data_IF_942368875754
#
_entry.id   IF_942368875754
#
_cell.length_a   1.000
_cell.length_b   1.000
_cell.length_c   1.000
_cell.angle_alpha   90.00
_cell.angle_beta   90.00
_cell.angle_gamma   90.00
#
_symmetry.space_group_name_H-M   'P 1'
#
loop_
_entity.id
_entity.type
_entity.pdbx_description
1 polymer ?
#
# COMPACT_ATOMS: atom_id res chain seq x y z
N UNK A 1 0.49 -5.83 19.39
CA UNK A 1 1.19 -5.04 19.42
C UNK A 1 -0.19 -4.02 18.59
N UNK A 2 0.62 -2.58 18.30
CA UNK A 2 -0.40 -1.22 17.61
C UNK A 2 -1.15 -1.65 16.65
N UNK A 3 -2.47 -2.23 17.22
CA UNK A 3 -3.42 -2.27 15.88
C UNK A 3 -2.85 -1.42 14.52
N UNK A 4 -3.09 -0.28 15.25
CA UNK A 4 -2.82 0.95 14.41
C UNK A 4 -1.21 0.17 12.91
N UNK A 5 -0.37 -0.08 13.63
CA UNK A 5 0.72 -0.20 12.54
C UNK A 5 0.07 -1.68 11.97
N UNK A 6 -0.36 -2.62 12.16
CA UNK A 6 -0.76 -3.87 11.31
C UNK A 6 -1.84 -3.38 10.55
N UNK A 7 -2.41 -2.17 11.00
CA UNK A 7 -4.08 -1.59 9.60
C UNK A 7 -2.64 -0.68 8.51
N UNK A 8 -2.53 0.12 9.13
CA UNK A 8 -1.04 0.97 7.99
C UNK A 8 -0.28 0.19 7.31
N UNK A 9 0.03 -0.88 7.95
CA UNK A 9 0.97 -1.82 7.03
C UNK A 9 0.75 -2.93 6.59
N UNK A 10 -0.62 -3.50 7.16
CA UNK A 10 -0.85 -4.52 6.22
C UNK A 10 -2.61 -4.67 5.54
N UNK A 11 -3.81 -4.31 6.33
CA UNK A 11 -4.93 -3.79 6.24
C UNK A 11 -4.85 -3.05 4.52
N UNK A 12 -4.55 -2.28 4.78
CA UNK A 12 -4.71 -1.05 4.05
C UNK A 12 -3.54 -1.62 2.60
N UNK A 13 -2.69 -1.61 2.63
CA UNK A 13 -2.17 -2.43 1.31
C UNK A 13 -2.71 -3.64 0.32
N UNK A 14 -3.34 -4.63 1.18
CA UNK A 14 -3.62 -5.50 1.20
C UNK A 14 -5.19 -5.26 0.35
N UNK A 15 -5.79 -5.01 0.67
CA UNK A 15 -7.13 -4.10 0.71
C UNK A 15 -7.16 -3.57 -0.79
N UNK A 16 -6.41 -2.68 -1.06
CA UNK A 16 -5.89 -1.80 -2.00
C UNK A 16 -5.49 -2.74 -3.14
N UNK A 17 -4.28 -3.49 -2.87
CA UNK A 17 -4.26 -4.53 -3.94
C UNK A 17 -5.16 -5.31 -4.71
N UNK A 18 -6.26 -5.99 -3.55
CA UNK A 18 -7.37 -7.04 -3.61
C UNK A 18 -7.86 -6.39 -4.67
N UNK A 19 -8.40 -4.76 -3.96
CA UNK A 19 -10.07 -4.20 -4.84
C UNK A 19 -9.30 -3.57 -6.28
N UNK A 20 -8.07 -3.15 -6.60
CA UNK A 20 -7.34 -3.08 -7.89
C UNK A 20 -7.60 -4.43 -8.66
N UNK A 21 -6.84 -5.62 -7.95
CA UNK A 21 -6.68 -6.68 -8.63
C UNK A 21 -8.05 -7.56 -9.10
N UNK A 22 -9.34 -7.14 -8.28
CA UNK A 22 -10.69 -7.36 -8.67
C UNK A 22 -11.53 -6.59 -9.82
N UNK A 23 -11.36 -5.23 -9.45
CA UNK A 23 -11.71 -4.06 -10.17
C UNK A 23 -11.40 -3.56 -11.40
N UNK A 24 -9.84 -4.01 -11.54
CA UNK A 24 -9.48 -3.03 -12.84
C UNK A 24 -8.17 -4.07 -12.94
N UNK A 25 -7.89 -5.23 -13.40
CA UNK A 25 -6.67 -5.76 -13.45
C UNK A 25 -5.41 -5.62 -14.10
N UNK A 26 -5.97 -4.72 -15.40
CA UNK A 26 -5.47 -3.73 -16.27
C UNK A 26 -4.30 -2.70 -15.44
N UNK A 27 -4.85 -1.98 -14.36
CA UNK A 27 -4.12 -1.06 -13.89
C UNK A 27 -4.15 -1.45 -12.75
N UNK A 28 -3.80 -2.46 -12.27
CA UNK A 28 -2.73 -3.22 -11.00
C UNK A 28 -1.23 -2.50 -10.95
N UNK A 29 -0.61 -2.28 -12.13
CA UNK A 29 0.68 -1.20 -12.11
C UNK A 29 0.33 -0.37 -11.12
N UNK A 30 -0.95 0.49 -11.05
CA UNK A 30 -1.34 2.07 -10.58
C UNK A 30 -1.50 1.67 -8.76
N UNK A 31 -1.62 -0.10 -8.28
CA UNK A 31 -2.01 -0.19 -7.21
C UNK A 31 -0.93 0.53 -6.02
N UNK A 32 0.51 0.18 -6.62
CA UNK A 32 1.63 1.01 -5.42
C UNK A 32 1.22 2.48 -5.15
N UNK A 33 0.76 3.44 -6.29
CA UNK A 33 0.66 4.44 -6.38
C UNK A 33 -0.45 4.96 -5.32
N UNK A 34 -1.63 4.27 -5.40
CA UNK A 34 -2.85 4.50 -5.07
C UNK A 34 -2.52 3.63 -3.68
N UNK A 35 -1.99 2.99 -3.04
CA UNK A 35 -2.16 2.22 -1.91
C UNK A 35 -1.02 3.54 -1.41
N UNK A 36 0.06 4.27 -1.43
CA UNK A 36 1.00 5.00 -0.68
C UNK A 36 -0.02 6.13 -0.73
N UNK A 37 -0.81 6.73 -1.24
CA UNK A 37 -1.51 7.81 -1.53
C UNK A 37 -2.46 7.95 -0.54
N UNK A 38 -3.08 7.00 -0.47
CA UNK A 38 -4.31 6.52 0.80
C UNK A 38 -3.61 6.21 2.10
N UNK A 39 -2.15 5.69 2.34
CA UNK A 39 -1.60 5.36 3.44
C UNK A 39 -1.27 6.07 3.81
N UNK A 40 -0.53 7.37 3.27
CA UNK A 40 0.16 8.71 3.74
C UNK A 40 -1.33 9.64 4.21
N UNK A 41 -2.62 9.60 3.61
CA UNK A 41 -4.16 10.42 3.83
C UNK A 41 -3.84 9.78 5.18
N UNK A 42 -4.49 8.39 5.21
CA UNK A 42 -4.66 8.10 6.72
C UNK A 42 -3.81 8.21 7.82
N UNK A 43 -2.73 8.05 7.44
CA UNK A 43 -1.43 8.30 8.42
C UNK A 43 -1.33 9.99 8.85
N UNK A 44 -1.81 10.87 7.75
CA UNK A 44 -1.71 12.07 8.10
C UNK A 44 -3.22 12.65 9.22
N UNK A 45 -3.83 11.98 8.83
CA UNK A 45 -5.26 11.93 10.19
C UNK A 45 -5.15 11.36 11.10
N UNK A 46 -4.57 10.23 11.54
CA UNK A 46 -4.51 9.56 12.72
C UNK A 46 -2.98 10.08 13.66
N UNK A 47 -2.29 10.40 12.82
CA UNK A 47 -1.06 10.99 13.48
C UNK A 47 -0.84 12.42 12.87
N UNK A 48 -1.29 13.36 13.33
CA UNK A 48 -1.56 14.86 12.71
C UNK A 48 -0.14 15.32 13.27
N UNK A 49 1.16 15.47 14.24
CA UNK A 49 1.84 15.06 14.87
C UNK A 49 3.34 14.93 13.32
N UNK A 50 2.81 14.62 12.69
CA UNK A 50 4.20 14.56 11.70
C UNK A 50 4.00 15.82 10.86
N UNK A 51 2.97 16.53 10.86
CA UNK A 51 2.80 17.66 10.31
C UNK A 51 3.94 18.85 11.46
N UNK A 52 3.90 18.79 12.81
CA UNK A 52 4.60 19.36 13.99
C UNK A 52 6.09 19.57 13.70
N UNK A 53 6.64 18.86 13.01
CA UNK A 53 8.10 18.84 12.49
C UNK A 53 8.86 17.86 13.70
N UNK A 54 9.38 16.93 13.56
CA UNK A 54 10.40 16.38 14.46
C UNK A 54 10.68 15.19 14.03
N UNK A 55 11.11 14.14 15.35
CA UNK A 55 11.42 12.80 15.09
C UNK A 55 10.53 11.88 14.28
N UNK A 56 8.81 12.06 14.55
CA UNK A 56 7.73 11.62 14.14
C UNK A 56 7.73 11.71 12.63
N UNK A 57 8.20 12.92 12.11
CA UNK A 57 7.71 13.22 10.80
C UNK A 57 9.38 13.03 10.25
N UNK A 58 10.41 12.74 11.10
CA UNK A 58 11.74 12.02 10.09
C UNK A 58 11.32 10.06 10.16
N UNK A 59 10.97 9.38 10.98
CA UNK A 59 10.54 8.18 11.25
C UNK A 59 9.15 7.86 9.79
N UNK A 60 8.46 9.16 9.77
CA UNK A 60 7.26 8.72 9.33
C UNK A 60 7.63 8.89 7.38
N UNK A 61 8.74 9.66 7.09
CA UNK A 61 8.95 10.12 5.52
C UNK A 61 10.19 9.16 5.12
N UNK A 62 11.25 8.84 6.22
CA UNK A 62 12.31 7.76 6.06
C UNK A 62 12.53 6.34 6.09
N UNK A 63 11.21 6.01 7.11
CA UNK A 63 11.35 4.23 6.97
C UNK A 63 9.37 4.02 6.68
N UNK A 64 8.95 4.64 7.45
CA UNK A 64 7.66 4.15 7.04
C UNK A 64 6.90 4.22 5.21
N UNK A 65 6.77 5.42 5.09
CA UNK A 65 7.08 5.48 3.60
C UNK A 65 8.11 4.14 2.94
N UNK A 66 8.93 4.11 2.80
CA UNK A 66 9.92 3.45 2.19
C UNK A 66 9.50 1.73 2.70
N UNK A 67 9.39 1.47 3.65
CA UNK A 67 8.82 0.05 4.12
C UNK A 67 7.27 -0.26 3.47
N UNK A 68 6.68 0.56 3.23
CA UNK A 68 5.04 0.95 2.60
C UNK A 68 5.09 0.64 0.95
N UNK A 69 5.90 1.02 0.58
CA UNK A 69 6.11 1.21 -0.90
C UNK A 69 6.96 -0.18 -1.23
N UNK A 70 7.82 -0.45 -0.37
CA UNK A 70 8.60 -1.94 -0.32
C UNK A 70 7.59 -3.18 -0.61
N UNK A 71 6.62 -3.23 0.02
CA UNK A 71 5.40 -4.06 0.55
C UNK A 71 4.46 -3.82 -0.57
N UNK A 72 3.61 -2.31 -0.61
CA UNK A 72 2.96 -2.86 -1.70
C UNK A 72 3.80 -3.13 -2.94
N UNK A 73 4.73 -2.95 -3.46
CA UNK A 73 5.21 -2.77 -4.80
C UNK A 73 5.64 -4.78 -5.09
N UNK A 74 5.89 -5.40 -3.24
CA UNK A 74 6.04 -6.96 -3.62
C UNK A 74 4.79 -7.55 -3.97
N UNK A 75 3.34 -6.90 -3.21
CA UNK A 75 2.11 -7.53 -3.15
C UNK A 75 1.55 -7.47 -4.41
N UNK A 76 1.76 -5.99 -5.75
CA UNK A 76 1.24 -6.07 -6.57
C UNK A 76 2.06 -6.75 -7.89
N UNK A 77 3.36 -7.22 -7.50
CA UNK A 77 3.82 -7.77 -8.19
C UNK A 77 3.67 -9.41 -8.43
N UNK A 78 3.28 -9.42 -7.29
CA UNK A 78 2.55 -11.32 -7.04
C UNK A 78 1.49 -11.66 -7.70
N UNK A 79 0.22 -10.35 -7.30
CA UNK A 79 -0.98 -9.74 -7.94
C UNK A 79 -0.69 -10.03 -9.17
N UNK A 80 -0.05 -9.38 -9.95
CA UNK A 80 0.26 -8.95 -11.08
C UNK A 80 0.99 -10.41 -11.81
N UNK A 81 1.82 -11.24 -11.24
CA UNK A 81 2.16 -12.26 -11.92
C UNK A 81 0.94 -13.42 -11.75
N UNK A 82 -0.45 -13.42 -10.76
CA UNK A 82 -1.70 -14.26 -10.78
C UNK A 82 -2.62 -13.74 -11.64
N UNK A 83 -2.50 -12.09 -12.14
CA UNK A 83 -3.33 -11.71 -12.92
C UNK A 83 -2.96 -12.35 -14.00
N UNK A 84 -1.47 -12.67 -14.99
CA UNK A 84 -0.82 -13.05 -16.05
C UNK A 84 -1.31 -14.47 -16.25
N UNK A 85 -0.95 -15.09 -14.94
CA UNK A 85 -1.11 -16.84 -15.54
C UNK A 85 -2.49 -17.20 -15.44
N UNK A 86 -3.83 -16.30 -14.42
CA UNK A 86 -5.14 -16.38 -14.80
C UNK A 86 -5.42 -15.79 -15.85
N UNK A 87 -5.37 -15.05 -16.96
CA UNK A 87 -4.98 -14.52 -17.90
C UNK A 87 -4.73 -15.81 -19.29
N UNK A 88 -3.80 -16.32 -19.06
CA UNK A 88 -2.94 -17.24 -19.75
C UNK A 88 -3.76 -18.80 -19.68
N UNK A 89 -4.65 -18.65 -18.57
CA UNK A 89 -5.71 -19.81 -18.49
C UNK A 89 -7.11 -19.73 -19.20
N UNK A 90 -7.41 -18.32 -19.78
CA UNK A 90 -8.75 -18.32 -20.43
C UNK A 90 -8.76 -19.04 -21.87
N UNK A 91 -9.51 -19.71 -21.78
CA UNK A 91 -10.03 -20.02 -23.61
C UNK A 91 -10.01 -19.49 -24.20
#
# INVERSE_FOLDING_TARGET
MDWWNVSVFGVIPVLTVLFLFCVNRKNLWSAPIISIILTVIISLIAMPTIFEGGEAANMFFKLVIPVHILITLILTGIAYGISFYLEKERP
#
